data_IF_923109027832
#
_entry.id   IF_923109027832
#
_cell.length_a   1.000
_cell.length_b   1.000
_cell.length_c   1.000
_cell.angle_alpha   90.00
_cell.angle_beta   90.00
_cell.angle_gamma   90.00
#
_symmetry.space_group_name_H-M   'P 1'
#
loop_
_entity.id
_entity.type
_entity.pdbx_description
1 polymer ?
#
# COMPACT_ATOMS: atom_id res chain seq x y z
N UNK A 1 31.37 -18.69 -5.07
CA UNK A 1 30.90 -18.05 -6.67
C UNK A 1 29.21 -18.62 -7.27
N UNK A 2 29.13 -19.62 -6.74
CA UNK A 2 27.69 -20.44 -7.55
C UNK A 2 26.54 -19.49 -7.06
N UNK A 3 26.27 -19.20 -5.86
CA UNK A 3 25.15 -18.35 -5.39
C UNK A 3 24.26 -17.06 -5.84
N UNK A 4 25.76 -16.24 -6.11
CA UNK A 4 25.17 -15.11 -7.00
C UNK A 4 24.46 -15.24 -8.76
N UNK A 5 25.01 -16.28 -9.17
CA UNK A 5 25.05 -16.20 -10.85
C UNK A 5 23.39 -16.66 -10.83
N UNK A 6 23.19 -18.12 -9.52
CA UNK A 6 21.48 -18.19 -9.94
C UNK A 6 20.49 -17.47 -9.69
N UNK A 7 20.99 -16.33 -8.88
CA UNK A 7 19.92 -15.18 -8.80
C UNK A 7 20.38 -13.93 -9.59
N UNK A 8 21.29 -14.11 -10.72
CA UNK A 8 21.46 -13.11 -10.91
C UNK A 8 22.08 -11.88 -10.58
N UNK A 9 22.18 -12.13 -9.22
CA UNK A 9 23.37 -11.28 -8.58
C UNK A 9 24.76 -11.02 -8.66
N UNK A 10 25.42 -10.18 -8.39
CA UNK A 10 27.07 -10.03 -7.87
C UNK A 10 27.59 -10.50 -7.05
N UNK A 11 28.96 -10.90 -6.59
CA UNK A 11 29.14 -11.64 -5.63
C UNK A 11 29.42 -10.04 -4.34
N UNK A 12 29.30 -9.36 -4.64
CA UNK A 12 29.30 -7.97 -3.93
C UNK A 12 27.77 -7.93 -3.74
N UNK A 13 26.75 -8.11 -3.78
CA UNK A 13 25.80 -7.95 -3.50
C UNK A 13 25.09 -8.91 -2.39
N UNK A 14 25.56 -10.63 -2.65
CA UNK A 14 25.95 -11.38 -1.49
C UNK A 14 26.47 -10.73 -0.30
N UNK A 15 28.23 -10.10 -0.17
CA UNK A 15 28.64 -9.95 0.67
C UNK A 15 28.02 -8.43 1.35
N UNK A 16 27.23 -7.44 0.42
CA UNK A 16 26.56 -6.50 1.23
C UNK A 16 25.39 -7.21 2.23
N UNK A 17 24.54 -8.42 1.77
CA UNK A 17 23.67 -9.31 2.51
C UNK A 17 23.61 -9.79 3.66
N UNK A 18 25.38 -10.56 3.43
CA UNK A 18 25.82 -10.94 5.08
C UNK A 18 26.40 -9.88 6.00
N UNK A 19 26.86 -9.04 5.27
CA UNK A 19 27.05 -7.63 6.16
C UNK A 19 25.77 -7.12 6.88
N UNK A 20 24.68 -7.10 5.86
CA UNK A 20 23.54 -6.74 6.55
C UNK A 20 22.75 -7.86 7.20
N UNK A 21 23.49 -8.90 7.79
CA UNK A 21 23.15 -9.85 8.79
C UNK A 21 21.16 -10.45 8.21
N UNK A 22 21.28 -10.42 7.02
CA UNK A 22 20.59 -11.16 6.06
C UNK A 22 20.99 -12.54 5.85
N UNK A 23 22.15 -13.14 5.39
CA UNK A 23 22.67 -14.22 5.55
C UNK A 23 23.19 -14.47 6.85
N UNK A 24 23.48 -15.83 7.03
CA UNK A 24 24.12 -16.02 8.08
C UNK A 24 25.90 -15.85 7.71
N UNK A 25 26.35 -15.65 8.83
CA UNK A 25 28.09 -15.68 8.54
C UNK A 25 28.83 -16.29 8.20
N UNK A 26 29.56 -16.03 6.58
CA UNK A 26 30.37 -16.89 6.12
C UNK A 26 31.52 -17.39 6.75
N UNK A 27 32.07 -18.65 6.85
CA UNK A 27 33.15 -19.30 7.79
C UNK A 27 34.56 -18.59 6.44
N UNK A 28 35.47 -19.00 6.35
CA UNK A 28 36.47 -18.54 5.86
C UNK A 28 37.64 -19.63 5.53
N UNK A 29 37.92 -19.70 4.39
CA UNK A 29 39.20 -20.54 4.21
C UNK A 29 40.37 -20.18 5.05
N UNK A 30 41.62 -21.15 4.76
CA UNK A 30 42.80 -20.49 5.61
C UNK A 30 43.74 -19.35 4.65
N UNK A 31 43.18 -19.59 3.63
CA UNK A 31 43.39 -18.35 2.74
C UNK A 31 42.36 -16.94 2.87
N UNK A 32 41.75 -16.70 3.67
CA UNK A 32 40.49 -15.60 4.19
C UNK A 32 39.79 -15.47 3.29
N UNK A 33 39.45 -16.71 2.12
CA UNK A 33 38.04 -16.19 1.30
C UNK A 33 36.74 -16.97 2.02
N UNK A 34 35.60 -16.27 1.82
CA UNK A 34 34.39 -16.62 2.36
C UNK A 34 33.62 -17.84 1.83
N UNK A 35 33.14 -19.08 2.59
CA UNK A 35 32.69 -20.32 1.93
C UNK A 35 31.57 -19.96 2.60
N UNK A 36 30.40 -19.88 0.81
CA UNK A 36 29.08 -19.89 1.44
C UNK A 36 28.71 -21.38 0.87
N UNK A 37 27.42 -21.93 2.04
CA UNK A 37 26.98 -23.06 1.60
C UNK A 37 25.81 -23.42 1.38
N UNK A 38 25.04 -24.28 1.03
CA UNK A 38 23.57 -24.43 0.83
C UNK A 38 22.37 -23.69 1.63
N UNK A 39 23.37 -23.79 2.83
CA UNK A 39 22.52 -22.99 3.97
C UNK A 39 22.38 -21.30 3.57
N UNK A 40 23.34 -20.88 2.73
CA UNK A 40 23.04 -19.61 2.48
C UNK A 40 22.27 -18.96 1.08
N UNK A 41 22.24 -20.42 0.15
CA UNK A 41 21.77 -20.35 -0.98
C UNK A 41 19.87 -20.53 -0.23
N UNK A 42 19.78 -21.06 0.99
CA UNK A 42 18.32 -21.04 0.98
C UNK A 42 17.60 -19.73 2.02
N UNK A 43 19.01 -19.55 2.92
CA UNK A 43 18.63 -17.45 3.13
C UNK A 43 18.42 -16.74 2.02
N UNK A 44 19.34 -16.99 1.32
CA UNK A 44 19.14 -16.17 0.25
C UNK A 44 17.80 -16.60 -0.34
N UNK A 45 16.99 -16.91 -0.70
CA UNK A 45 15.73 -17.90 -1.35
C UNK A 45 14.90 -17.11 -1.00
N UNK A 46 14.89 -17.30 0.59
CA UNK A 46 14.09 -17.14 1.51
C UNK A 46 13.63 -15.29 1.36
N UNK A 47 15.04 -14.53 1.53
CA UNK A 47 15.15 -13.12 1.52
C UNK A 47 14.41 -12.78 -0.06
N UNK A 48 15.07 -13.16 -0.77
CA UNK A 48 14.70 -12.92 -2.30
C UNK A 48 12.85 -13.07 -2.11
N UNK A 49 12.14 -14.47 -2.15
CA UNK A 49 10.62 -14.41 -2.02
C UNK A 49 9.97 -14.31 -1.04
N UNK A 50 10.55 -13.13 0.36
CA UNK A 50 10.13 -12.18 1.24
C UNK A 50 9.88 -11.58 0.54
N UNK A 51 10.71 -10.52 -0.20
CA UNK A 51 10.54 -8.73 -0.09
C UNK A 51 9.62 -8.62 -1.63
N UNK A 52 9.38 -9.46 -2.42
CA UNK A 52 7.48 -8.80 -3.16
C UNK A 52 5.98 -8.85 -2.37
N UNK A 53 5.87 -9.49 -1.27
CA UNK A 53 5.23 -9.44 -0.09
C UNK A 53 5.34 -8.64 0.46
N UNK A 54 6.47 -8.43 1.40
CA UNK A 54 6.59 -8.02 3.13
C UNK A 54 7.32 -6.55 2.35
N UNK A 55 7.79 -6.02 1.23
CA UNK A 55 9.36 -5.31 1.01
C UNK A 55 10.31 -5.44 1.49
N UNK A 56 11.60 -5.02 0.73
CA UNK A 56 13.17 -4.79 1.44
C UNK A 56 13.20 -4.52 2.55
N UNK A 57 13.05 -3.48 4.00
CA UNK A 57 12.98 -3.44 5.12
C UNK A 57 12.32 -4.67 6.13
N UNK A 58 11.46 -5.37 5.36
CA UNK A 58 10.41 -6.00 6.51
C UNK A 58 11.31 -7.48 5.97
N UNK A 59 11.83 -7.90 4.99
CA UNK A 59 12.34 -8.94 4.85
C UNK A 59 13.86 -9.18 4.91
N UNK A 60 14.21 -7.92 5.24
CA UNK A 60 15.89 -7.61 5.74
C UNK A 60 15.73 -7.99 7.43
N UNK A 61 14.52 -7.41 8.16
CA UNK A 61 14.23 -7.76 9.33
C UNK A 61 13.91 -8.62 9.85
N UNK A 62 13.05 -9.13 9.03
CA UNK A 62 12.51 -10.78 9.23
C UNK A 62 14.17 -11.68 9.45
N UNK A 63 14.33 -11.74 8.37
CA UNK A 63 15.67 -12.70 7.75
C UNK A 63 17.25 -12.11 9.42
N UNK A 64 17.03 -11.00 9.68
CA UNK A 64 18.32 -10.65 10.28
C UNK A 64 17.38 -11.18 11.81
N UNK A 65 16.08 -11.53 12.12
CA UNK A 65 15.88 -11.80 13.54
C UNK A 65 16.17 -13.31 13.12
N UNK A 66 15.94 -14.31 12.33
CA UNK A 66 15.97 -15.58 12.15
C UNK A 66 17.79 -15.81 12.05
N UNK A 67 18.86 -14.85 11.87
CA UNK A 67 19.85 -15.11 11.89
C UNK A 67 20.54 -14.53 13.23
N UNK A 68 19.74 -14.20 14.29
CA UNK A 68 19.92 -14.38 15.78
C UNK A 68 18.96 -15.21 16.64
N UNK A 69 18.31 -16.29 15.83
CA UNK A 69 17.94 -17.38 17.14
C UNK A 69 16.24 -16.51 17.39
N UNK A 70 16.11 -15.27 16.75
CA UNK A 70 14.95 -14.56 17.50
C UNK A 70 13.47 -14.87 16.33
N UNK A 71 13.43 -16.37 16.38
CA UNK A 71 12.37 -16.63 15.35
C UNK A 71 11.06 -16.16 15.35
N UNK A 72 10.78 -15.67 16.76
CA UNK A 72 8.70 -15.17 17.35
C UNK A 72 8.99 -13.86 16.90
N UNK A 73 10.26 -13.34 16.73
CA UNK A 73 10.24 -11.81 16.26
C UNK A 73 10.09 -11.91 14.90
N UNK A 74 10.70 -12.43 14.37
CA UNK A 74 10.09 -13.13 12.46
C UNK A 74 8.88 -13.06 12.25
N UNK A 75 8.41 -14.01 12.87
CA UNK A 75 6.95 -13.90 13.07
C UNK A 75 5.92 -12.82 12.89
N UNK A 76 6.14 -12.43 14.80
CA UNK A 76 5.46 -11.00 14.52
C UNK A 76 5.90 -10.35 13.35
N UNK A 77 6.92 -9.80 12.56
CA UNK A 77 7.18 -8.65 11.56
C UNK A 77 6.49 -9.27 10.56
N UNK A 78 6.36 -10.65 10.29
CA UNK A 78 5.62 -11.35 8.80
C UNK A 78 3.95 -11.22 9.36
N UNK A 79 3.08 -11.35 10.75
CA UNK A 79 2.11 -11.01 10.80
C UNK A 79 1.72 -9.05 10.58
N UNK A 80 2.59 -8.05 11.04
CA UNK A 80 2.35 -7.02 11.22
C UNK A 80 1.87 -6.80 9.44
N UNK A 81 2.98 -7.45 8.68
CA UNK A 81 2.86 -6.98 7.36
C UNK A 81 1.81 -7.78 6.67
N UNK A 82 1.10 -8.71 7.19
CA UNK A 82 0.01 -9.06 6.87
C UNK A 82 -1.40 -8.65 7.51
N UNK A 83 -1.37 -8.33 8.67
CA UNK A 83 -2.21 -7.38 9.08
C UNK A 83 -2.53 -5.96 8.32
N UNK A 84 -1.16 -5.28 7.53
CA UNK A 84 -0.96 -4.19 6.99
C UNK A 84 -1.42 -4.64 5.53
N UNK A 85 -1.78 -5.74 4.98
CA UNK A 85 -2.41 -6.11 3.64
C UNK A 85 -3.95 -6.18 3.99
N UNK A 86 -4.24 -6.65 4.93
CA UNK A 86 -5.75 -7.07 5.53
C UNK A 86 -6.57 -5.58 6.04
N UNK A 87 -5.34 -4.20 6.37
CA UNK A 87 -6.27 -3.18 6.40
C UNK A 87 -6.27 -2.33 4.68
N UNK A 88 -5.38 -2.87 3.52
CA UNK A 88 -5.52 -2.23 2.33
C UNK A 88 -6.61 -3.09 1.65
N UNK A 89 -6.75 -4.27 1.73
CA UNK A 89 -8.45 -4.61 1.19
C UNK A 89 -9.75 -4.20 1.89
N UNK A 90 -9.68 -4.10 3.67
CA UNK A 90 -10.96 -3.30 4.23
C UNK A 90 -10.44 -1.92 3.57
N UNK A 91 -9.89 -0.89 3.59
CA UNK A 91 -9.59 0.17 2.54
C UNK A 91 -9.99 0.44 1.23
N UNK A 92 -9.87 -0.76 0.47
CA UNK A 92 -10.65 -0.82 -1.04
C UNK A 92 -11.58 -0.92 -1.08
N UNK A 93 -12.15 -1.95 0.13
CA UNK A 93 -13.74 -1.93 0.17
C UNK A 93 -14.56 -1.37 0.44
N UNK A 94 -14.19 -0.49 1.36
CA UNK A 94 -14.75 0.89 1.91
C UNK A 94 -14.73 2.02 0.38
N UNK A 95 -13.73 1.96 -0.18
CA UNK A 95 -13.71 2.78 -1.33
C UNK A 95 -14.68 2.04 -2.16
N UNK A 96 -14.75 1.36 -2.80
CA UNK A 96 -15.64 0.33 -3.84
C UNK A 96 -17.32 0.13 -2.97
N UNK A 97 -17.51 0.40 -1.77
CA UNK A 97 -19.46 0.76 -1.16
C UNK A 97 -19.31 2.14 -1.19
N UNK A 98 -18.22 2.87 -0.81
CA UNK A 98 -19.01 4.57 -1.00
C UNK A 98 -19.41 4.74 -2.24
N UNK A 99 -18.59 4.05 -3.68
CA UNK A 99 -18.72 4.65 -5.07
C UNK A 99 -20.12 4.04 -5.72
N UNK A 100 -20.54 2.69 -5.18
CA UNK A 100 -21.62 2.00 -5.41
C UNK A 100 -22.62 2.72 -4.75
N UNK A 101 -22.67 3.83 -3.30
CA UNK A 101 -23.69 4.45 -2.87
C UNK A 101 -23.97 5.79 -3.56
N UNK A 102 -22.78 5.92 -4.01
CA UNK A 102 -23.07 7.30 -5.07
C UNK A 102 -23.30 7.34 -6.49
N UNK A 103 -23.06 5.55 -7.06
CA UNK A 103 -23.83 5.67 -8.27
C UNK A 103 -25.16 5.34 -7.75
N UNK A 104 -25.62 4.72 -6.59
CA UNK A 104 -27.18 4.73 -6.04
C UNK A 104 -28.02 5.80 -6.07
N UNK A 105 -27.40 6.57 -5.75
CA UNK A 105 -27.89 8.51 -5.55
C UNK A 105 -27.86 8.71 -6.53
N UNK A 106 -26.54 8.94 -7.55
CA UNK A 106 -27.03 9.77 -8.58
C UNK A 106 -28.08 8.85 -9.57
N UNK A 107 -28.36 8.08 -9.67
CA UNK A 107 -29.56 7.24 -10.57
C UNK A 107 -30.89 7.88 -9.99
N UNK A 108 -31.06 8.59 -9.19
CA UNK A 108 -32.38 8.79 -8.30
C UNK A 108 -32.58 10.12 -8.51
N UNK A 109 -31.54 11.09 -8.53
CA UNK A 109 -31.90 12.16 -8.71
C UNK A 109 -31.18 13.07 -10.43
N UNK A 110 -32.05 13.47 -10.76
CA UNK A 110 -31.79 13.55 -12.49
C UNK A 110 -30.45 13.39 -12.81
N UNK A 111 -30.24 12.87 -13.99
CA UNK A 111 -28.59 11.95 -14.81
C UNK A 111 -27.97 13.52 -15.35
N UNK A 112 -28.08 14.69 -14.84
CA UNK A 112 -27.11 15.60 -14.69
C UNK A 112 -25.92 15.01 -13.73
N UNK A 113 -25.35 14.91 -13.61
CA UNK A 113 -23.90 14.92 -13.24
C UNK A 113 -23.26 15.66 -11.92
N UNK A 114 -22.68 15.73 -11.19
CA UNK A 114 -22.17 16.86 -10.14
C UNK A 114 -22.29 18.39 -10.95
N UNK A 115 -22.93 19.10 -10.47
CA UNK A 115 -23.19 20.77 -10.60
C UNK A 115 -21.81 21.35 -9.84
N UNK A 116 -20.94 22.69 -10.46
CA UNK A 116 -20.48 23.70 -9.65
C UNK A 116 -21.07 23.71 -8.55
N UNK A 117 -20.75 23.80 -7.11
CA UNK A 117 -21.21 24.38 -6.18
C UNK A 117 -20.21 25.17 -5.15
N UNK A 118 -20.96 26.53 -4.88
CA UNK A 118 -20.31 27.04 -3.78
C UNK A 118 -19.79 26.14 -2.32
N UNK A 119 -19.18 26.68 -1.23
CA UNK A 119 -19.04 26.12 -0.20
C UNK A 119 -20.35 25.81 0.47
N UNK A 120 -21.20 26.80 1.09
CA UNK A 120 -22.16 26.91 1.57
C UNK A 120 -23.19 25.34 0.98
N UNK A 121 -23.84 25.73 -0.17
CA UNK A 121 -24.69 24.58 -0.47
C UNK A 121 -24.24 22.70 -0.73
N UNK A 122 -22.80 22.70 -0.94
CA UNK A 122 -21.93 22.01 -1.01
C UNK A 122 -21.63 20.92 0.56
N UNK A 123 -21.96 22.18 1.32
CA UNK A 123 -21.59 21.95 2.85
C UNK A 123 -23.09 21.12 3.60
N UNK A 124 -24.08 21.94 3.09
CA UNK A 124 -25.61 21.73 3.14
C UNK A 124 -25.88 20.65 2.85
N UNK A 125 -25.80 20.32 1.72
CA UNK A 125 -25.94 18.76 1.17
C UNK A 125 -25.03 17.64 1.46
N UNK A 126 -23.90 17.63 2.04
CA UNK A 126 -23.69 16.51 2.50
C UNK A 126 -23.43 16.81 4.44
N UNK A 127 -24.32 17.67 4.97
CA UNK A 127 -24.82 17.72 6.10
C UNK A 127 -23.41 17.73 6.90
N UNK A 128 -22.52 18.96 6.63
CA UNK A 128 -21.22 18.65 7.47
C UNK A 128 -21.34 20.21 7.30
N UNK A 129 -19.90 21.06 8.33
CA UNK A 129 -19.91 22.63 8.29
C UNK A 129 -19.34 23.13 7.27
N UNK A 130 -19.52 24.56 6.85
CA UNK A 130 -17.98 24.60 5.84
C UNK A 130 -16.69 24.80 6.50
N UNK A 131 -16.66 24.73 7.47
CA UNK A 131 -15.40 24.83 8.20
C UNK A 131 -14.52 23.38 7.71
N UNK A 132 -15.47 21.97 7.42
CA UNK A 132 -14.94 20.94 7.40
C UNK A 132 -14.55 20.81 6.04
N UNK A 133 -15.32 21.07 5.27
CA UNK A 133 -14.44 21.63 3.80
C UNK A 133 -13.13 22.27 3.48
N UNK A 134 -13.34 23.18 4.35
CA UNK A 134 -11.56 24.20 4.62
C UNK A 134 -10.81 23.25 4.90
N UNK A 135 -10.69 21.80 5.68
CA UNK A 135 -9.97 21.02 6.10
C UNK A 135 -9.89 20.36 5.16
N UNK A 136 -10.94 19.84 4.23
CA UNK A 136 -10.22 18.80 3.49
C UNK A 136 -9.69 19.56 2.29
N UNK A 137 -10.08 20.69 1.93
CA UNK A 137 -8.83 21.44 0.97
C UNK A 137 -7.71 21.58 1.47
N UNK A 138 -7.42 21.70 2.65
CA UNK A 138 -5.87 21.92 3.53
C UNK A 138 -5.11 20.68 3.08
N UNK A 139 -6.10 19.33 3.34
CA UNK A 139 -5.33 18.19 3.55
C UNK A 139 -5.62 17.54 1.54
N UNK A 140 -5.82 18.29 1.09
CA UNK A 140 -5.50 18.15 -0.23
C UNK A 140 -7.09 17.49 -1.07
N UNK A 141 -7.66 17.27 -0.31
CA UNK A 141 -9.11 16.23 -0.35
C UNK A 141 -10.17 16.95 -1.74
N UNK A 142 -10.00 18.33 -2.05
CA UNK A 142 -10.85 18.71 -2.68
C UNK A 142 -10.32 19.90 -3.32
N UNK A 143 -10.28 20.74 -4.34
CA UNK A 143 -9.28 21.32 -4.84
C UNK A 143 -9.96 22.69 -5.66
N UNK A 144 -10.85 22.86 -4.76
CA UNK A 144 -11.92 24.36 -5.59
C UNK A 144 -11.22 25.37 -6.21
N UNK A 145 -11.41 25.67 -7.36
CA UNK A 145 -11.07 27.40 -7.62
C UNK A 145 -11.77 28.44 -6.85
N UNK A 146 -10.93 29.79 -6.92
CA UNK A 146 -11.74 30.65 -6.46
C UNK A 146 -12.01 31.43 -7.45
N UNK A 147 -13.47 31.49 -7.59
CA UNK A 147 -14.06 32.63 -8.85
C UNK A 147 -13.22 34.29 -8.55
N UNK A 148 -12.51 34.53 -9.82
CA UNK A 148 -12.25 35.73 -10.16
C UNK A 148 -12.35 37.25 -9.71
N UNK A 149 -13.88 37.26 -9.56
CA UNK A 149 -14.80 38.27 -9.61
C UNK A 149 -14.70 38.13 -7.71
N UNK A 150 -15.52 37.21 -7.24
CA UNK A 150 -16.12 37.13 -6.14
C UNK A 150 -14.80 36.80 -5.27
N UNK A 151 -14.09 36.01 -5.19
CA UNK A 151 -13.05 35.57 -5.08
C UNK A 151 -13.16 34.30 -4.30
N UNK A 152 -15.09 34.00 -3.86
CA UNK A 152 -15.30 32.71 -3.59
C UNK A 152 -14.99 31.35 -3.83
N UNK A 153 -15.12 30.19 -3.41
CA UNK A 153 -14.56 28.77 -3.47
C UNK A 153 -15.82 28.18 -4.56
N UNK A 154 -15.40 28.27 -5.69
CA UNK A 154 -16.31 27.12 -6.93
C UNK A 154 -15.74 25.96 -6.55
N UNK A 155 -16.57 25.01 -6.24
CA UNK A 155 -15.90 22.84 -6.17
C UNK A 155 -16.86 22.97 -7.43
N UNK A 156 -16.01 22.83 -8.44
CA UNK A 156 -16.14 21.91 -9.55
C UNK A 156 -17.04 20.76 -9.61
N UNK A 157 -17.55 19.95 -10.61
CA UNK A 157 -18.32 18.89 -10.40
C UNK A 157 -17.26 17.37 -9.88
N UNK A 158 -16.00 17.58 -10.09
CA UNK A 158 -14.77 16.70 -10.15
C UNK A 158 -14.48 16.94 -8.30
N UNK A 159 -14.75 18.27 -7.94
CA UNK A 159 -14.63 18.50 -6.79
C UNK A 159 -15.60 18.08 -5.65
N UNK A 160 -16.75 18.43 -6.19
CA UNK A 160 -18.01 17.85 -5.58
C UNK A 160 -17.75 16.37 -5.64
N UNK A 161 -17.77 15.97 -6.49
CA UNK A 161 -18.10 14.14 -6.55
C UNK A 161 -16.72 13.94 -5.68
N UNK A 162 -15.63 14.24 -5.59
CA UNK A 162 -14.57 14.01 -4.40
C UNK A 162 -15.11 14.30 -3.00
N UNK A 163 -15.53 15.34 -2.81
CA UNK A 163 -16.54 15.56 -1.62
C UNK A 163 -17.17 14.65 -0.88
N UNK A 164 -18.37 14.28 -1.79
CA UNK A 164 -19.12 12.98 -1.47
C UNK A 164 -18.43 11.71 -1.29
N UNK A 165 -17.14 11.62 -2.31
CA UNK A 165 -16.58 10.23 -1.56
C UNK A 165 -15.84 10.29 -0.30
N UNK A 166 -15.20 11.68 0.00
CA UNK A 166 -14.49 12.20 1.12
C UNK A 166 -15.52 11.72 2.44
N UNK A 167 -16.91 12.10 2.16
CA UNK A 167 -17.79 11.89 3.24
C UNK A 167 -18.09 11.01 3.59
N UNK A 168 -18.68 10.45 2.40
CA UNK A 168 -18.82 8.36 2.98
C UNK A 168 -17.67 7.63 3.38
N UNK A 169 -16.37 7.95 2.97
CA UNK A 169 -15.08 7.43 3.46
C UNK A 169 -14.94 7.72 5.12
N UNK A 170 -15.47 9.01 5.57
CA UNK A 170 -15.40 9.73 6.80
C UNK A 170 -16.33 8.97 7.43
N UNK A 171 -17.64 9.21 6.97
CA UNK A 171 -18.75 8.21 7.64
C UNK A 171 -18.07 6.37 8.27
N UNK A 172 -17.34 5.82 7.22
CA UNK A 172 -16.75 4.93 7.43
C UNK A 172 -15.72 4.43 8.96
N UNK A 173 -15.14 5.87 9.26
CA UNK A 173 -14.19 5.32 10.43
C UNK A 173 -12.80 6.33 9.53
N UNK A 174 -12.78 6.24 8.39
CA UNK A 174 -11.14 6.58 7.79
C UNK A 174 -10.75 8.37 7.91
N UNK A 175 -9.56 7.94 8.21
CA UNK A 175 -9.13 9.41 8.96
C UNK A 175 -8.48 9.75 7.35
N UNK A 176 -8.28 11.35 7.34
CA UNK A 176 -8.26 12.23 6.47
C UNK A 176 -6.95 11.72 5.53
N UNK A 177 -5.69 11.48 6.60
CA UNK A 177 -4.09 11.24 5.86
C UNK A 177 -4.06 9.42 5.15
N UNK A 178 -5.66 8.86 5.83
CA UNK A 178 -5.66 7.71 4.92
C UNK A 178 -6.35 7.63 3.63
N UNK A 179 -7.40 8.76 3.29
CA UNK A 179 -8.02 9.50 2.22
C UNK A 179 -7.32 9.81 1.26
N UNK A 180 -6.50 10.63 1.20
CA UNK A 180 -6.09 11.55 0.56
C UNK A 180 -4.93 10.76 -0.58
N UNK A 181 -4.53 9.89 -0.43
CA UNK A 181 -3.64 9.35 -1.41
C UNK A 181 -5.03 8.25 -2.32
N UNK A 182 -6.39 7.98 -1.80
CA UNK A 182 -7.47 7.47 -2.52
C UNK A 182 -8.02 8.18 -3.66
N UNK A 183 -7.73 9.44 -3.20
CA UNK A 183 -8.36 10.65 -3.87
C UNK A 183 -7.58 11.23 -4.98
N UNK A 184 -6.17 11.29 -4.37
CA UNK A 184 -5.47 11.07 -5.85
C UNK A 184 -5.08 10.26 -6.73
N UNK A 185 -5.31 9.04 -6.81
CA UNK A 185 -5.52 7.96 -7.47
C UNK A 185 -6.80 8.05 -8.35
N UNK A 186 -8.01 8.54 -7.55
CA UNK A 186 -9.38 9.10 -8.21
C UNK A 186 -9.08 9.95 -9.54
N UNK A 187 -8.18 11.00 -9.28
CA UNK A 187 -8.02 11.94 -9.66
C UNK A 187 -7.25 11.65 -10.70
N UNK A 188 -6.08 10.85 -10.71
CA UNK A 188 -5.67 11.03 -11.85
C UNK A 188 -5.59 9.87 -12.59
N UNK A 189 -6.59 9.27 -12.62
CA UNK A 189 -7.43 8.39 -13.55
C UNK A 189 -8.23 9.09 -14.49
N UNK A 190 -9.18 10.45 -13.93
CA UNK A 190 -9.28 11.17 -14.79
C UNK A 190 -11.33 11.08 -14.94
N UNK A 191 -11.47 10.33 -14.04
CA UNK A 191 -13.54 9.90 -14.43
C UNK A 191 -13.73 8.92 -13.89
N UNK A 192 -15.44 8.34 -13.59
CA UNK A 192 -15.79 7.46 -12.56
C UNK A 192 -15.73 5.75 -13.89
N UNK A 193 -15.32 5.70 -14.89
CA UNK A 193 -14.68 4.72 -15.37
C UNK A 193 -13.60 4.14 -15.31
N UNK A 194 -12.63 5.40 -15.54
CA UNK A 194 -11.19 5.16 -14.98
C UNK A 194 -10.98 4.77 -13.22
N UNK A 195 -12.14 5.18 -12.52
CA UNK A 195 -12.05 5.06 -11.50
C UNK A 195 -11.81 3.42 -11.11
N UNK A 196 -13.14 2.90 -12.06
CA UNK A 196 -13.58 1.67 -11.63
C UNK A 196 -12.47 0.39 -12.56
N UNK A 197 -11.02 1.07 -13.41
CA UNK A 197 -10.41 0.78 -13.67
C UNK A 197 -9.30 0.21 -12.66
N UNK A 198 -9.15 1.54 -12.09
CA UNK A 198 -7.98 1.68 -10.83
C UNK A 198 -8.36 1.06 -9.62
N UNK A 199 -9.60 0.56 -9.72
CA UNK A 199 -9.98 0.24 -7.71
C UNK A 199 -9.84 -1.34 -8.34
N UNK A 200 -9.95 -1.88 -10.22
CA UNK A 200 -9.25 -3.55 -10.39
C UNK A 200 -7.78 -3.71 -10.40
N UNK A 201 -7.14 -2.40 -10.87
CA UNK A 201 -5.66 -2.80 -10.72
C UNK A 201 -5.43 -2.65 -9.06
N UNK A 202 -5.61 -1.82 -8.37
CA UNK A 202 -5.71 -2.28 -6.62
C UNK A 202 -5.75 -3.17 -6.24
N UNK A 203 -7.08 -3.97 -6.54
CA UNK A 203 -7.77 -5.21 -5.89
C UNK A 203 -6.69 -6.53 -6.86
N UNK A 204 -6.20 -6.34 -8.29
CA UNK A 204 -4.82 -7.53 -8.66
C UNK A 204 -3.83 -6.94 -7.66
N UNK A 205 -3.18 -5.59 -7.37
CA UNK A 205 -2.26 -5.53 -6.92
C UNK A 205 -2.48 -6.14 -5.23
N UNK A 206 -2.94 -5.73 -4.91
CA UNK A 206 -3.02 -6.22 -3.49
C UNK A 206 -3.41 -8.12 -3.45
N UNK A 207 -4.03 -8.69 -4.95
CA UNK A 207 -4.03 -10.50 -4.50
C UNK A 207 -2.67 -10.17 -4.75
N UNK A 208 -2.15 -9.68 -5.83
CA UNK A 208 -0.50 -10.47 -5.96
C UNK A 208 -0.13 -10.30 -5.30
N UNK A 209 0.29 -9.50 -4.23
CA UNK A 209 0.77 -9.14 -3.10
C UNK A 209 0.74 -10.00 -2.01
N UNK A 210 -0.45 -10.98 -1.95
CA UNK A 210 -0.67 -11.75 -0.83
C UNK A 210 -0.49 -13.18 -1.39
N UNK A 211 -0.35 -13.65 -2.74
CA UNK A 211 0.47 -14.49 -3.58
C UNK A 211 1.92 -14.98 -3.22
N UNK A 212 2.42 -13.33 -2.93
CA UNK A 212 4.21 -12.97 -3.23
C UNK A 212 3.98 -13.39 -1.03
N UNK A 213 3.66 -12.86 -0.54
CA UNK A 213 3.09 -13.30 0.83
C UNK A 213 3.35 -14.94 1.12
N UNK A 214 2.33 -15.77 0.91
CA UNK A 214 2.75 -17.12 0.85
C UNK A 214 3.54 -17.40 0.08
N UNK A 215 4.18 -17.60 -1.00
CA UNK A 215 5.60 -17.90 -1.70
C UNK A 215 6.99 -17.19 -0.70
N UNK A 216 6.63 -16.37 -0.24
CA UNK A 216 7.85 -15.84 1.12
C UNK A 216 7.54 -16.59 2.17
N UNK A 217 6.13 -16.59 2.54
CA UNK A 217 6.01 -17.95 3.87
C UNK A 217 6.73 -19.50 3.83
N UNK A 218 6.39 -19.69 2.49
CA UNK A 218 6.67 -21.12 2.15
C UNK A 218 7.94 -21.57 1.75
N UNK A 219 8.83 -20.14 1.79
CA UNK A 219 10.37 -19.99 1.43
C UNK A 219 11.20 -20.11 2.50
N UNK A 220 10.53 -19.11 3.60
CA UNK A 220 10.91 -18.94 5.03
C UNK A 220 10.79 -20.13 5.81
N UNK A 221 9.82 -21.13 5.97
CA UNK A 221 9.74 -22.08 6.41
C UNK A 221 10.47 -22.90 5.91
N UNK A 222 10.37 -23.65 4.93
CA UNK A 222 11.88 -24.33 4.50
C UNK A 222 13.28 -23.84 4.68
N UNK A 223 13.59 -22.31 4.67
CA UNK A 223 14.68 -22.56 5.32
C UNK A 223 15.10 -22.32 7.06
N UNK A 224 13.74 -22.48 7.80
CA UNK A 224 13.96 -22.70 9.28
C UNK A 224 13.99 -24.16 9.27
N UNK A 225 13.16 -25.30 8.76
CA UNK A 225 13.93 -26.55 8.55
C UNK A 225 15.50 -26.63 8.67
N UNK A 226 16.21 -26.25 8.05
CA UNK A 226 17.34 -26.56 7.70
C UNK A 226 18.35 -25.52 8.93
N UNK A 227 17.71 -25.00 9.53
CA UNK A 227 18.44 -24.52 10.94
C UNK A 227 18.36 -25.65 12.05
N UNK A 228 17.05 -26.22 12.00
CA UNK A 228 17.02 -26.96 13.25
C UNK A 228 15.42 -27.81 13.22
#
# INVERSE_FOLDING_TARGET
MDLARRHGLSTQAVRNYEEAGILPTAERTSSGYRVYTPLHERALAAFLALVPGHGHATATAVMQAVSRDAVDEAFQLVDESHARLLHDRRTLRAVEDALRGLTAESAGADAAGFRPMFIGPLAEELGVRPATLRKWEAAGLVRPRRDPVTGYRVYEPSDVRDAHLVHQLRRGGYLLERIAPLITQVRTAGGLEPLEGALRDWRGRLSDRGRAMLRGAAALDAYLVELG
#
